data_IF_372335935540
#
_entry.id   IF_372335935540
#
_cell.length_a   1.000
_cell.length_b   1.000
_cell.length_c   1.000
_cell.angle_alpha   90.00
_cell.angle_beta   90.00
_cell.angle_gamma   90.00
#
_symmetry.space_group_name_H-M   'P 1'
#
loop_
_entity.id
_entity.type
_entity.pdbx_description
1 polymer ?
#
# COMPACT_ATOMS: atom_id res chain seq x y z
N UNK A 1 -9.45 38.51 -15.78
CA UNK A 1 -8.26 38.39 -16.07
C UNK A 1 -7.94 36.99 -15.94
N UNK A 2 -7.63 36.28 -16.79
CA UNK A 2 -6.88 35.19 -15.81
C UNK A 2 -5.95 34.86 -15.01
N UNK A 3 -5.75 33.83 -14.06
CA UNK A 3 -5.12 33.69 -13.33
C UNK A 3 -4.23 33.10 -13.95
N UNK A 4 -2.49 32.90 -13.70
CA UNK A 4 -1.70 32.23 -14.66
C UNK A 4 -1.46 31.47 -13.73
N UNK A 5 -1.69 29.75 -14.00
CA UNK A 5 -1.63 28.81 -13.46
C UNK A 5 0.05 28.22 -13.63
N UNK A 6 0.87 28.34 -12.42
CA UNK A 6 2.25 28.40 -12.11
C UNK A 6 2.23 26.74 -11.84
N UNK A 7 2.43 25.65 -12.96
CA UNK A 7 2.77 24.18 -12.52
C UNK A 7 4.11 24.34 -12.50
N UNK A 8 4.44 23.80 -11.05
CA UNK A 8 6.11 23.13 -10.74
C UNK A 8 6.92 22.61 -12.03
N UNK A 9 8.46 22.44 -11.67
CA UNK A 9 9.31 22.41 -13.17
C UNK A 9 8.73 20.80 -13.91
N UNK A 10 8.75 19.97 -12.69
CA UNK A 10 7.98 18.58 -13.35
C UNK A 10 6.95 18.37 -13.84
N UNK A 11 5.95 19.20 -13.37
CA UNK A 11 4.54 18.87 -13.92
C UNK A 11 4.61 19.84 -15.08
N UNK A 12 5.53 20.73 -15.30
CA UNK A 12 5.52 21.30 -16.35
C UNK A 12 5.29 19.88 -17.97
N UNK A 13 6.63 19.58 -17.58
CA UNK A 13 6.68 18.19 -18.64
C UNK A 13 5.51 17.68 -18.77
N UNK A 14 4.79 17.33 -18.18
CA UNK A 14 3.94 16.17 -18.18
C UNK A 14 2.67 16.95 -18.62
N UNK A 15 2.58 18.12 -17.82
CA UNK A 15 1.61 18.84 -18.97
C UNK A 15 1.76 19.57 -20.69
N UNK A 16 2.80 19.30 -21.08
CA UNK A 16 3.51 19.56 -21.99
C UNK A 16 2.69 18.08 -23.21
N UNK A 17 3.36 17.30 -22.81
CA UNK A 17 3.24 15.69 -22.77
C UNK A 17 1.04 15.27 -23.31
N UNK A 18 0.79 15.83 -22.14
CA UNK A 18 -0.75 15.65 -22.01
C UNK A 18 -1.45 16.76 -23.34
N UNK A 19 -0.71 17.91 -23.51
CA UNK A 19 -0.90 18.85 -24.63
C UNK A 19 -0.71 18.37 -25.94
N UNK A 20 0.22 17.64 -25.67
CA UNK A 20 1.06 17.12 -27.04
C UNK A 20 -0.13 15.79 -27.84
N UNK A 21 -0.57 14.98 -27.09
CA UNK A 21 -1.54 13.92 -26.96
C UNK A 21 -3.13 14.16 -27.33
N UNK A 22 -3.07 15.30 -27.04
CA UNK A 22 -4.75 15.79 -27.32
C UNK A 22 -5.10 16.04 -28.75
N UNK A 23 -5.89 15.42 -29.44
CA UNK A 23 -6.22 15.95 -30.92
C UNK A 23 -6.73 17.24 -31.10
N UNK A 24 -6.21 17.99 -31.97
CA UNK A 24 -6.44 19.41 -32.26
C UNK A 24 -7.76 19.58 -32.69
N UNK A 25 -8.87 19.52 -31.64
CA UNK A 25 -10.02 19.77 -31.62
C UNK A 25 -10.17 21.56 -31.15
N UNK A 26 -10.59 22.53 -31.89
CA UNK A 26 -10.59 23.92 -31.43
C UNK A 26 -11.87 23.95 -29.98
N UNK A 27 -12.12 23.00 -29.57
CA UNK A 27 -13.36 23.16 -28.43
C UNK A 27 -12.48 21.94 -27.81
N UNK A 28 -11.56 21.88 -27.34
CA UNK A 28 -11.22 21.39 -26.28
C UNK A 28 -10.93 22.75 -25.12
N UNK A 29 -11.40 22.06 -23.95
CA UNK A 29 -11.13 23.01 -22.48
C UNK A 29 -9.74 22.81 -22.23
N UNK A 30 -8.83 21.86 -22.28
CA UNK A 30 -7.69 22.16 -21.90
C UNK A 30 -6.43 22.98 -23.29
N UNK A 31 -6.49 22.24 -24.70
CA UNK A 31 -5.88 23.14 -25.41
C UNK A 31 -6.05 24.80 -25.10
N UNK A 32 -7.71 25.20 -25.10
CA UNK A 32 -7.55 26.43 -24.93
C UNK A 32 -7.33 27.37 -23.53
N UNK A 33 -7.15 26.49 -22.43
CA UNK A 33 -6.48 26.88 -21.38
C UNK A 33 -4.84 27.12 -21.41
N UNK A 34 -4.24 26.18 -21.92
CA UNK A 34 -2.99 25.76 -21.64
C UNK A 34 -1.77 25.84 -23.30
N UNK A 35 -2.66 25.80 -23.81
CA UNK A 35 -2.05 25.55 -25.59
C UNK A 35 -1.32 26.48 -25.98
N UNK A 36 -1.20 28.01 -25.09
CA UNK A 36 -0.22 29.01 -25.00
C UNK A 36 1.04 28.80 -24.92
N UNK A 37 1.07 28.15 -23.26
CA UNK A 37 1.97 28.19 -22.53
C UNK A 37 3.29 27.42 -22.95
N UNK A 38 4.06 27.67 -24.03
CA UNK A 38 5.21 27.11 -24.43
C UNK A 38 6.47 27.54 -22.85
N UNK A 39 6.84 26.03 -22.29
CA UNK A 39 7.68 25.99 -20.75
C UNK A 39 9.16 26.41 -21.40
N UNK A 40 9.47 26.51 -21.35
CA UNK A 40 11.69 27.10 -21.88
C UNK A 40 12.54 25.85 -20.81
N UNK A 41 12.60 24.61 -21.68
CA UNK A 41 12.90 23.31 -21.33
C UNK A 41 14.78 23.92 -21.03
N UNK A 42 15.29 23.64 -19.62
CA UNK A 42 16.71 23.58 -19.88
C UNK A 42 16.95 21.68 -18.79
N UNK A 43 17.55 20.91 -20.07
CA UNK A 43 17.82 19.84 -19.63
C UNK A 43 18.99 19.39 -18.26
N UNK A 44 18.42 18.81 -17.71
CA UNK A 44 19.00 18.30 -16.56
C UNK A 44 20.42 17.48 -17.49
N UNK A 45 21.86 17.56 -16.69
CA UNK A 45 23.09 16.45 -17.59
C UNK A 45 22.70 15.28 -17.03
N UNK A 46 23.70 14.54 -18.16
CA UNK A 46 23.79 13.09 -17.64
C UNK A 46 24.75 12.92 -16.45
N UNK A 47 24.59 11.77 -15.85
CA UNK A 47 25.64 11.38 -15.05
C UNK A 47 26.65 10.61 -16.01
N UNK A 48 27.67 10.96 -14.90
CA UNK A 48 28.73 10.20 -15.60
C UNK A 48 28.90 8.51 -14.46
N UNK A 49 30.21 8.06 -15.38
CA UNK A 49 30.71 6.91 -15.30
C UNK A 49 31.66 7.28 -13.97
N UNK A 50 31.27 6.04 -12.71
CA UNK A 50 33.02 5.84 -12.02
C UNK A 50 32.72 4.22 -11.74
N UNK A 51 33.86 3.44 -10.68
CA UNK A 51 34.17 2.21 -11.01
C UNK A 51 33.91 2.16 -9.59
N UNK A 52 34.24 0.87 -9.07
CA UNK A 52 34.49 -0.26 -8.09
C UNK A 52 35.35 0.55 -6.92
N UNK A 53 34.83 -0.13 -6.04
CA UNK A 53 35.64 -0.73 -4.87
C UNK A 53 35.18 -1.43 -3.65
N UNK A 54 35.85 -2.47 -3.20
CA UNK A 54 35.45 -3.28 -2.17
C UNK A 54 34.82 -2.61 -0.28
N UNK A 55 33.89 -3.47 0.22
CA UNK A 55 34.17 -4.90 1.20
C UNK A 55 34.57 -4.48 2.39
N UNK A 56 34.08 -4.82 3.72
CA UNK A 56 34.48 -5.18 4.94
C UNK A 56 34.20 -4.10 6.18
N UNK A 57 33.47 -4.77 7.25
CA UNK A 57 33.57 -5.78 7.53
C UNK A 57 32.31 -6.04 8.82
N UNK A 58 32.60 -7.11 9.42
CA UNK A 58 31.60 -7.78 10.84
C UNK A 58 31.39 -7.21 11.34
N UNK A 59 30.09 -7.58 12.64
CA UNK A 59 30.17 -8.44 14.14
C UNK A 59 28.80 -8.67 13.95
N UNK A 60 27.64 -9.58 14.18
CA UNK A 60 27.41 -10.24 15.54
C UNK A 60 27.24 -9.86 16.97
N UNK A 61 26.48 -10.62 17.36
CA UNK A 61 25.41 -11.35 17.21
C UNK A 61 23.93 -10.91 17.97
N UNK A 62 22.82 -11.94 18.12
CA UNK A 62 22.45 -12.83 18.37
C UNK A 62 21.11 -13.31 18.41
N UNK A 63 20.72 -14.77 18.58
CA UNK A 63 19.47 -15.12 18.01
C UNK A 63 18.57 -15.93 19.78
N UNK A 64 17.77 -15.44 19.68
CA UNK A 64 16.31 -16.12 21.00
C UNK A 64 15.32 -17.45 19.47
N UNK A 65 15.06 -18.13 19.72
CA UNK A 65 14.11 -18.90 18.85
C UNK A 65 12.78 -18.80 19.59
N UNK A 66 11.49 -18.49 18.76
CA UNK A 66 10.45 -18.63 18.75
C UNK A 66 9.71 -18.89 17.70
N UNK A 67 8.93 -20.05 17.81
CA UNK A 67 8.60 -20.75 16.51
C UNK A 67 7.36 -20.65 15.64
N UNK A 68 6.67 -20.45 14.91
CA UNK A 68 6.01 -20.34 13.77
C UNK A 68 6.20 -21.27 12.34
N UNK A 69 5.51 -22.50 11.88
CA UNK A 69 5.66 -23.27 10.84
C UNK A 69 5.70 -22.47 9.60
N UNK A 70 6.77 -22.45 9.39
CA UNK A 70 6.82 -22.09 7.64
C UNK A 70 6.28 -22.85 6.78
N UNK A 71 5.02 -22.30 5.88
CA UNK A 71 5.26 -23.20 4.68
C UNK A 71 6.52 -23.14 3.52
N UNK A 72 7.20 -23.65 4.15
CA UNK A 72 8.83 -23.62 3.74
C UNK A 72 8.72 -24.10 1.78
N UNK A 73 8.64 -22.75 1.33
CA UNK A 73 9.02 -22.77 0.15
C UNK A 73 9.66 -21.82 -0.52
N UNK A 74 11.01 -22.00 -0.76
CA UNK A 74 12.32 -21.62 -1.28
C UNK A 74 12.78 -20.03 -0.25
N UNK A 75 13.62 -20.10 0.23
CA UNK A 75 14.55 -19.14 0.59
C UNK A 75 15.64 -19.33 0.31
N UNK A 76 16.25 -20.52 -0.65
CA UNK A 76 17.20 -20.54 -1.17
C UNK A 76 17.37 -20.07 -2.49
N UNK A 77 17.30 -18.62 -2.87
CA UNK A 77 18.13 -18.16 -4.03
C UNK A 77 19.06 -17.86 -4.46
N UNK A 78 19.51 -19.01 -4.67
CA UNK A 78 20.79 -18.99 -5.70
C UNK A 78 20.94 -18.18 -6.90
N UNK A 79 21.95 -17.61 -7.07
CA UNK A 79 21.33 -16.41 -8.08
C UNK A 79 21.89 -17.08 -9.54
N UNK A 80 21.03 -17.72 -9.40
CA UNK A 80 20.69 -17.85 -11.41
C UNK A 80 20.84 -16.50 -12.20
N UNK A 81 21.81 -16.23 -12.92
CA UNK A 81 21.80 -14.95 -13.78
C UNK A 81 20.75 -15.70 -14.59
N UNK A 82 19.22 -15.17 -14.76
CA UNK A 82 18.13 -14.67 -15.22
C UNK A 82 18.92 -13.87 -17.05
N UNK A 83 19.25 -14.69 -17.92
CA UNK A 83 19.25 -13.91 -18.84
C UNK A 83 18.27 -13.46 -19.54
N UNK A 84 19.01 -12.09 -19.76
CA UNK A 84 18.18 -10.38 -20.41
C UNK A 84 17.24 -11.23 -21.77
N UNK A 85 17.93 -12.30 -22.53
CA UNK A 85 17.28 -12.62 -23.54
C UNK A 85 15.80 -13.75 -23.07
N UNK A 86 15.60 -14.19 -21.75
CA UNK A 86 14.40 -14.86 -21.27
C UNK A 86 13.09 -13.51 -21.14
N UNK A 87 13.79 -12.50 -20.64
CA UNK A 87 13.34 -11.34 -20.41
C UNK A 87 12.28 -10.69 -21.97
N UNK A 88 13.21 -10.34 -22.82
CA UNK A 88 13.23 -9.82 -24.04
C UNK A 88 11.98 -10.56 -24.64
N UNK A 89 12.10 -11.87 -24.93
CA UNK A 89 11.42 -12.99 -25.33
C UNK A 89 9.69 -12.90 -24.92
N UNK A 90 9.81 -12.40 -23.39
CA UNK A 90 8.55 -12.64 -23.03
C UNK A 90 7.94 -11.31 -22.86
N UNK A 91 8.22 -9.77 -22.89
CA UNK A 91 8.08 -8.64 -23.82
C UNK A 91 7.49 -9.08 -24.82
N UNK A 92 8.10 -9.73 -25.93
CA UNK A 92 7.82 -9.38 -27.31
C UNK A 92 6.72 -10.29 -27.46
N UNK A 93 6.85 -11.31 -26.78
CA UNK A 93 5.35 -12.53 -26.93
C UNK A 93 4.67 -11.23 -26.08
N UNK A 94 4.08 -10.57 -25.12
CA UNK A 94 3.57 -9.94 -24.61
C UNK A 94 2.73 -8.53 -25.94
N UNK A 95 4.13 -8.54 -26.26
CA UNK A 95 3.09 -7.52 -27.64
C UNK A 95 2.41 -8.13 -28.46
N UNK A 96 2.76 -9.35 -28.74
CA UNK A 96 1.70 -9.53 -30.18
C UNK A 96 0.82 -10.73 -29.92
N UNK A 97 0.27 -11.56 -29.13
CA UNK A 97 -0.97 -12.24 -28.95
C UNK A 97 -1.02 -12.74 -27.39
N UNK A 98 -1.28 -12.30 -26.67
CA UNK A 98 -1.15 -12.09 -25.13
C UNK A 98 -2.33 -13.54 -24.94
N UNK A 99 -3.57 -13.87 -25.19
CA UNK A 99 -4.29 -14.90 -24.51
C UNK A 99 -3.68 -16.07 -24.71
N UNK A 100 -2.99 -16.16 -26.44
CA UNK A 100 -2.32 -17.96 -26.33
C UNK A 100 -0.69 -18.03 -25.25
N UNK A 101 -0.32 -17.07 -25.46
CA UNK A 101 1.05 -16.78 -24.79
C UNK A 101 1.43 -17.06 -23.07
N UNK A 102 0.20 -16.42 -22.36
CA UNK A 102 -0.28 -16.47 -20.89
C UNK A 102 0.43 -17.53 -20.74
N UNK A 103 0.38 -18.77 -21.30
CA UNK A 103 0.98 -20.14 -20.58
C UNK A 103 2.22 -20.41 -20.15
N UNK A 104 2.81 -19.53 -21.77
CA UNK A 104 4.39 -19.73 -21.30
C UNK A 104 4.63 -18.52 -20.19
N UNK A 105 4.52 -17.68 -20.55
CA UNK A 105 4.95 -16.73 -19.58
C UNK A 105 4.65 -17.27 -18.05
N UNK A 106 3.62 -18.52 -17.43
CA UNK A 106 2.82 -18.73 -16.68
C UNK A 106 4.37 -20.04 -16.19
N UNK A 107 4.06 -20.68 -17.15
CA UNK A 107 5.67 -21.84 -16.89
C UNK A 107 6.78 -21.48 -16.88
N UNK A 108 7.35 -20.44 -17.49
CA UNK A 108 8.62 -19.95 -17.17
C UNK A 108 8.85 -19.23 -15.82
N UNK A 109 7.50 -18.18 -15.18
CA UNK A 109 7.40 -17.61 -14.56
C UNK A 109 7.67 -18.94 -12.74
N UNK A 110 6.95 -20.03 -12.83
CA UNK A 110 7.01 -21.19 -12.32
C UNK A 110 8.52 -21.80 -11.74
N UNK A 111 9.26 -21.97 -13.23
CA UNK A 111 10.28 -22.40 -13.08
C UNK A 111 11.46 -21.42 -12.55
N UNK A 112 11.08 -19.97 -12.71
CA UNK A 112 12.18 -19.18 -12.39
C UNK A 112 11.08 -17.76 -11.49
N UNK A 113 10.71 -17.99 -10.51
CA UNK A 113 10.29 -17.17 -9.76
C UNK A 113 10.96 -15.64 -9.83
N UNK A 114 12.50 -15.34 -9.73
CA UNK A 114 12.80 -14.12 -10.13
C UNK A 114 12.32 -13.55 -11.19
N UNK A 115 11.82 -14.26 -12.29
CA UNK A 115 11.72 -13.51 -13.18
C UNK A 115 10.40 -12.53 -12.74
N UNK A 116 9.26 -12.50 -12.15
CA UNK A 116 8.47 -12.20 -11.75
C UNK A 116 8.64 -10.67 -11.64
N UNK A 117 9.97 -10.49 -10.78
CA UNK A 117 10.58 -9.50 -9.85
C UNK A 117 10.90 -8.32 -11.69
N UNK A 118 11.65 -9.37 -12.26
CA UNK A 118 12.34 -8.48 -13.51
C UNK A 118 10.82 -8.06 -14.11
N UNK A 119 10.20 -8.63 -14.75
CA UNK A 119 9.16 -8.43 -15.27
C UNK A 119 8.28 -7.16 -14.96
N UNK A 120 7.98 -7.26 -13.48
CA UNK A 120 6.84 -5.99 -12.50
C UNK A 120 8.12 -4.82 -12.61
N UNK A 121 9.70 -4.76 -13.09
CA UNK A 121 10.49 -3.28 -13.19
C UNK A 121 10.22 -3.35 -14.44
N UNK A 122 10.28 -4.21 -15.32
CA UNK A 122 10.69 -3.60 -16.91
C UNK A 122 9.17 -3.32 -17.65
N UNK A 123 8.21 -4.27 -17.34
CA UNK A 123 7.42 -4.00 -18.37
C UNK A 123 6.73 -2.68 -18.32
N UNK A 124 5.87 -2.10 -19.42
CA UNK A 124 5.46 -0.91 -19.18
C UNK A 124 3.59 -0.87 -19.10
N UNK A 125 3.38 -0.17 -17.96
CA UNK A 125 1.93 -0.06 -17.44
C UNK A 125 0.88 -0.74 -18.19
N UNK A 126 1.02 -0.71 -19.50
CA UNK A 126 -0.29 -1.22 -20.32
C UNK A 126 -0.28 -2.48 -20.47
N UNK A 127 0.74 -2.92 -19.96
CA UNK A 127 1.32 -4.47 -20.24
C UNK A 127 0.87 -4.89 -19.13
N UNK A 128 1.46 -4.66 -18.01
CA UNK A 128 1.02 -4.84 -16.98
C UNK A 128 -0.45 -4.84 -16.39
N UNK A 129 -1.44 -4.04 -16.52
CA UNK A 129 -2.64 -4.03 -16.48
C UNK A 129 -3.39 -4.88 -17.32
N UNK A 130 -2.97 -5.14 -18.43
CA UNK A 130 -3.41 -6.27 -19.22
C UNK A 130 -3.03 -7.54 -18.67
N UNK A 131 -1.77 -8.22 -17.67
CA UNK A 131 -1.63 -9.02 -16.79
C UNK A 131 -2.39 -9.00 -15.59
N UNK A 132 -2.68 -8.67 -15.47
CA UNK A 132 -3.48 -8.00 -14.09
C UNK A 132 -5.34 -8.34 -14.10
N UNK A 133 -5.40 -7.92 -15.48
CA UNK A 133 -6.82 -8.07 -16.09
C UNK A 133 -6.89 -9.62 -16.24
N UNK A 134 -6.14 -10.14 -17.08
CA UNK A 134 -5.94 -11.39 -17.76
C UNK A 134 -6.26 -12.52 -16.66
N UNK A 135 -5.51 -11.85 -15.21
CA UNK A 135 -5.00 -13.16 -13.79
C UNK A 135 -6.09 -12.62 -13.15
N UNK A 136 -6.94 -11.53 -13.36
CA UNK A 136 -8.02 -11.25 -12.43
C UNK A 136 -9.31 -11.52 -13.22
N UNK A 137 -9.58 -11.72 -14.11
CA UNK A 137 -10.99 -12.72 -15.06
C UNK A 137 -11.06 -14.03 -15.18
N UNK A 138 -9.46 -14.20 -15.82
CA UNK A 138 -9.55 -15.69 -15.70
C UNK A 138 -9.99 -16.35 -14.52
N UNK A 139 -10.68 -17.98 -14.75
CA UNK A 139 -11.21 -18.72 -13.94
C UNK A 139 -9.83 -19.88 -14.03
N UNK A 140 -9.15 -20.06 -14.55
CA UNK A 140 -8.64 -21.28 -14.67
C UNK A 140 -7.10 -20.72 -14.43
N UNK A 141 -6.77 -19.69 -13.73
CA UNK A 141 -5.37 -19.30 -13.32
C UNK A 141 -4.19 -20.98 -12.65
N UNK A 142 -3.28 -21.11 -12.50
CA UNK A 142 -2.63 -22.09 -11.95
C UNK A 142 -2.54 -21.26 -10.78
N UNK A 143 -2.57 -22.17 -9.74
CA UNK A 143 -2.28 -21.71 -8.12
C UNK A 143 -1.49 -21.14 -7.79
N UNK A 144 -0.46 -22.32 -7.85
CA UNK A 144 0.95 -21.99 -7.60
C UNK A 144 1.68 -20.86 -8.11
N UNK A 145 1.32 -20.10 -9.42
CA UNK A 145 1.25 -18.94 -10.04
C UNK A 145 0.51 -17.82 -9.50
N UNK A 146 -0.54 -17.82 -9.54
CA UNK A 146 -1.38 -16.66 -8.56
C UNK A 146 -1.07 -17.05 -7.03
N UNK A 147 0.02 -17.64 -6.23
CA UNK A 147 0.62 -17.38 -4.79
C UNK A 147 2.00 -16.65 -4.93
N UNK A 148 2.82 -17.15 -6.30
CA UNK A 148 3.71 -16.19 -6.54
C UNK A 148 3.08 -14.62 -7.26
N UNK A 149 2.29 -14.50 -8.11
CA UNK A 149 1.89 -13.16 -8.85
C UNK A 149 1.88 -12.21 -7.43
N UNK A 150 0.85 -12.85 -6.41
CA UNK A 150 0.23 -11.90 -5.21
C UNK A 150 1.43 -11.98 -4.09
N UNK A 151 2.33 -12.64 -4.06
CA UNK A 151 3.94 -12.89 -3.15
C UNK A 151 5.02 -11.89 -3.87
N UNK A 152 4.71 -11.72 -5.07
CA UNK A 152 6.14 -11.55 -5.91
C UNK A 152 5.75 -10.51 -6.90
N UNK A 153 4.94 -10.54 -7.66
CA UNK A 153 4.82 -9.86 -8.86
C UNK A 153 4.29 -8.36 -8.27
N UNK A 154 3.03 -8.45 -8.01
CA UNK A 154 2.10 -7.71 -7.22
C UNK A 154 3.04 -5.82 -6.45
N UNK A 155 3.77 -6.61 -5.45
CA UNK A 155 4.52 -6.08 -4.91
C UNK A 155 5.34 -5.10 -5.48
N UNK A 156 6.46 -6.08 -5.92
CA UNK A 156 7.38 -5.31 -6.87
C UNK A 156 7.06 -4.41 -8.18
N UNK A 157 5.64 -4.27 -8.84
CA UNK A 157 4.63 -3.42 -9.39
C UNK A 157 4.84 -1.99 -8.76
N UNK A 158 4.19 -2.12 -7.71
CA UNK A 158 3.64 -1.06 -6.61
C UNK A 158 4.43 -0.18 -6.72
N UNK A 159 5.79 -0.77 -5.75
CA UNK A 159 6.93 -0.03 -5.54
C UNK A 159 7.68 0.60 -7.06
N UNK A 160 7.36 0.68 -8.27
CA UNK A 160 7.49 1.37 -9.21
C UNK A 160 6.68 2.50 -9.57
N UNK A 161 5.70 2.49 -8.88
CA UNK A 161 4.20 3.35 -8.94
C UNK A 161 2.60 2.49 -9.07
N UNK A 162 1.91 2.85 -8.91
CA UNK A 162 0.27 2.59 -9.44
C UNK A 162 -0.37 3.13 -10.07
N UNK A 163 -1.28 3.03 -10.90
CA UNK A 163 -2.74 3.38 -11.30
C UNK A 163 -3.66 4.17 -10.75
N UNK A 164 -4.41 4.44 -11.30
CA UNK A 164 -5.72 4.21 -10.50
C UNK A 164 -6.30 2.81 -10.84
N UNK A 165 -6.30 2.71 -12.27
CA UNK A 165 -7.08 1.32 -12.52
C UNK A 165 -6.01 0.17 -12.27
N UNK A 166 -4.65 0.19 -11.40
CA UNK A 166 -4.12 -1.09 -11.01
C UNK A 166 -5.15 -1.07 -9.42
N UNK A 167 -5.97 0.10 -8.66
CA UNK A 167 -6.66 -0.06 -7.50
C UNK A 167 -7.84 -0.82 -8.42
N UNK A 168 -8.39 -0.27 -9.39
CA UNK A 168 -9.36 -1.24 -9.76
C UNK A 168 -9.70 -2.63 -9.83
N UNK A 169 -8.52 -2.72 -10.46
CA UNK A 169 -7.71 -4.39 -10.63
C UNK A 169 -7.53 -4.99 -9.64
N UNK A 170 -7.27 -4.81 -8.49
CA UNK A 170 -6.87 -5.10 -7.09
C UNK A 170 -8.40 -5.34 -6.37
N UNK A 171 -9.20 -4.67 -6.64
CA UNK A 171 -10.80 -4.72 -5.98
C UNK A 171 -11.07 -6.38 -6.72
N UNK A 172 -10.69 -6.27 -8.22
CA UNK A 172 -11.15 -7.30 -8.70
C UNK A 172 -10.51 -8.83 -8.36
N UNK A 173 -9.21 -8.42 -8.08
CA UNK A 173 -8.22 -9.41 -7.26
C UNK A 173 -8.65 -9.57 -5.87
N UNK A 174 -9.42 -9.12 -4.99
CA UNK A 174 -10.33 -9.94 -3.66
C UNK A 174 -10.79 -11.08 -3.70
N UNK A 175 -11.02 -11.42 -4.97
CA UNK A 175 -12.38 -12.87 -5.31
C UNK A 175 -11.06 -13.82 -5.03
N UNK A 176 -9.79 -13.95 -5.25
CA UNK A 176 -8.89 -14.93 -4.42
C UNK A 176 -8.24 -14.13 -3.57
N UNK A 177 -9.28 -14.75 -2.13
CA UNK A 177 -9.23 -14.22 -0.77
C UNK A 177 -7.99 -14.72 -0.42
N UNK A 178 -7.46 -15.80 -0.34
CA UNK A 178 -6.66 -16.03 0.39
C UNK A 178 -5.04 -15.65 0.21
N UNK A 179 -4.83 -15.73 -1.24
CA UNK A 179 -4.10 -15.08 -1.97
C UNK A 179 -3.89 -13.29 -1.92
N UNK A 180 -4.75 -12.43 -1.94
CA UNK A 180 -5.46 -10.90 -1.49
C UNK A 180 -4.53 -11.11 -0.32
N UNK A 181 -4.91 -11.85 0.44
CA UNK A 181 -4.60 -11.68 2.06
C UNK A 181 -3.24 -11.51 2.25
N UNK A 182 -2.80 -13.09 1.58
CA UNK A 182 -1.10 -12.80 1.61
C UNK A 182 -0.28 -11.33 1.38
N UNK A 183 -1.12 -11.09 -0.31
CA UNK A 183 0.03 -9.98 -0.53
C UNK A 183 -0.91 -8.76 0.34
N UNK A 184 -1.79 -8.33 0.70
CA UNK A 184 -1.68 -7.31 1.76
C UNK A 184 -1.12 -7.63 3.35
N UNK A 185 -1.01 -8.72 3.47
CA UNK A 185 0.03 -8.84 4.85
C UNK A 185 1.74 -8.37 4.19
N UNK A 186 2.09 -8.84 3.07
CA UNK A 186 2.97 -8.55 2.57
C UNK A 186 3.50 -7.07 2.39
N UNK A 187 2.45 -6.39 1.82
CA UNK A 187 2.62 -4.95 1.66
C UNK A 187 2.31 -3.80 2.80
N UNK A 188 1.81 -4.23 3.76
CA UNK A 188 1.73 -3.85 5.42
C UNK A 188 3.34 -3.78 5.87
N UNK A 189 4.03 -4.57 5.62
CA UNK A 189 4.91 -4.82 6.28
C UNK A 189 6.18 -4.19 5.46
N UNK A 190 6.14 -3.86 4.35
CA UNK A 190 7.24 -3.02 3.40
C UNK A 190 6.54 -1.22 3.15
N UNK A 191 7.55 -0.83 3.76
CA UNK A 191 8.16 0.82 4.18
C UNK A 191 8.43 1.25 3.11
N UNK A 192 9.04 0.59 1.83
CA UNK A 192 9.51 1.06 0.51
C UNK A 192 8.34 0.97 -0.43
N UNK A 193 7.54 0.34 -0.04
CA UNK A 193 6.00 0.56 -0.69
C UNK A 193 5.34 2.42 -0.19
N UNK A 194 4.95 2.88 -1.45
CA UNK A 194 4.70 4.30 -1.32
C UNK A 194 2.63 4.46 -0.13
N UNK A 195 3.01 5.26 0.97
CA UNK A 195 1.75 4.45 1.86
C UNK A 195 0.31 5.25 1.47
N UNK A 196 0.73 6.13 0.62
CA UNK A 196 -0.64 6.80 -0.61
C UNK A 196 -1.27 5.33 -0.99
N UNK A 197 -0.60 4.28 -1.40
CA UNK A 197 -1.06 3.38 -1.63
C UNK A 197 -2.07 2.71 -1.10
N UNK A 198 -1.72 2.22 -0.38
CA UNK A 198 -2.35 1.70 1.33
C UNK A 198 -4.05 2.92 1.09
N UNK A 199 -3.93 4.04 1.40
CA UNK A 199 -4.64 4.84 1.62
C UNK A 199 -5.95 5.10 0.73
N UNK A 200 -5.60 5.34 -1.17
CA UNK A 200 -6.18 5.24 -1.77
C UNK A 200 -7.06 4.24 -2.10
N UNK A 201 -6.47 2.50 -2.00
CA UNK A 201 -6.59 1.58 -2.15
C UNK A 201 -8.56 1.18 -0.87
N UNK A 202 -7.80 1.75 0.24
CA UNK A 202 -8.61 1.94 1.68
C UNK A 202 -9.96 2.84 1.48
N UNK A 203 -9.37 4.14 0.89
CA UNK A 203 -10.59 4.81 0.04
C UNK A 203 -12.01 4.17 -0.70
N UNK A 204 -11.35 2.75 -1.52
CA UNK A 204 -12.53 2.24 -2.52
C UNK A 204 -13.48 1.06 -1.58
N UNK A 205 -12.70 0.77 -0.79
CA UNK A 205 -13.44 -0.27 0.10
C UNK A 205 -14.38 0.07 0.38
N UNK A 206 -15.77 -0.94 0.41
CA UNK A 206 -16.81 -0.56 0.93
C UNK A 206 -16.41 -0.87 2.64
N UNK A 207 -17.47 -0.79 3.71
CA UNK A 207 -17.56 -1.03 5.03
C UNK A 207 -17.23 -2.37 5.61
N UNK A 208 -17.31 -3.30 5.16
CA UNK A 208 -17.16 -4.91 5.21
C UNK A 208 -15.94 -4.93 5.20
N UNK A 209 -15.14 -4.61 3.67
CA UNK A 209 -14.08 -4.45 2.98
C UNK A 209 -12.65 -3.92 3.80
N UNK A 210 -13.46 -2.88 4.45
CA UNK A 210 -12.41 -2.30 5.31
C UNK A 210 -12.74 -2.52 7.01
N UNK A 211 -13.39 -3.62 7.46
CA UNK A 211 -13.35 -4.00 8.65
C UNK A 211 -12.67 -5.68 8.13
N UNK A 212 -12.72 -6.16 6.60
CA UNK A 212 -12.02 -7.43 6.58
C UNK A 212 -10.39 -6.80 6.79
N UNK A 213 -9.76 -5.74 6.24
CA UNK A 213 -8.78 -5.31 5.70
C UNK A 213 -8.01 -5.20 7.50
N UNK A 214 -8.77 -4.42 8.63
CA UNK A 214 -8.96 -4.22 9.65
C UNK A 214 -8.25 -5.20 10.37
N UNK A 215 -9.36 -7.15 9.96
CA UNK A 215 -8.87 -8.03 10.66
C UNK A 215 -7.59 -8.75 10.42
N UNK A 216 -7.29 -8.56 9.12
CA UNK A 216 -5.55 -8.66 8.96
C UNK A 216 -4.68 -8.47 9.50
N UNK A 217 -4.68 -7.29 10.02
CA UNK A 217 -3.94 -6.26 11.69
C UNK A 217 -3.61 -7.20 12.32
N UNK A 218 -4.99 -7.88 12.93
CA UNK A 218 -4.89 -8.92 13.93
C UNK A 218 -3.98 -9.88 14.27
N UNK A 219 -3.37 -10.31 13.48
CA UNK A 219 -2.47 -11.30 12.82
C UNK A 219 -1.08 -11.00 12.23
N UNK A 220 -0.37 -9.70 12.23
CA UNK A 220 0.14 -8.90 11.77
C UNK A 220 1.20 -8.28 12.87
N UNK A 221 2.35 -9.54 13.72
CA UNK A 221 3.62 -7.92 14.31
C UNK A 221 4.20 -7.24 13.52
N UNK A 222 3.83 -6.34 13.83
CA UNK A 222 4.41 -4.82 13.03
C UNK A 222 5.29 -4.29 13.61
N UNK A 223 6.72 -3.99 13.30
CA UNK A 223 8.06 -2.99 13.66
C UNK A 223 7.09 -1.40 14.12
N UNK A 224 7.42 -1.24 14.59
CA UNK A 224 6.82 0.27 14.93
C UNK A 224 7.05 1.63 13.67
N UNK A 225 8.32 1.48 13.15
CA UNK A 225 8.15 1.93 11.60
C UNK A 225 6.92 1.59 10.55
N UNK A 226 6.62 0.43 10.44
CA UNK A 226 5.42 0.06 9.31
C UNK A 226 4.64 -0.02 10.39
N UNK A 227 3.85 0.42 11.78
CA UNK A 227 2.99 0.79 12.05
C UNK A 227 2.51 2.34 11.87
N UNK A 228 3.60 3.01 11.95
CA UNK A 228 3.44 4.62 11.43
C UNK A 228 3.63 4.80 10.41
N UNK A 229 4.08 3.84 9.24
CA UNK A 229 3.90 4.15 8.05
C UNK A 229 2.15 3.70 7.06
N UNK A 230 1.68 2.66 7.86
CA UNK A 230 0.69 3.02 7.42
C UNK A 230 -1.02 3.26 8.60
N UNK A 231 -0.21 4.23 9.61
CA UNK A 231 -1.56 4.69 10.30
C UNK A 231 -2.22 5.24 9.77
N UNK A 232 -2.50 6.14 8.32
CA UNK A 232 -2.83 6.93 8.16
C UNK A 232 -4.38 5.48 7.27
N UNK A 233 -3.92 4.82 6.54
CA UNK A 233 -4.80 3.67 5.98
C UNK A 233 -5.53 3.09 7.24
N UNK A 234 -4.29 2.71 8.29
CA UNK A 234 -5.61 1.92 9.37
C UNK A 234 -6.18 3.01 9.75
N UNK A 235 -6.10 3.91 9.71
CA UNK A 235 -6.86 5.41 10.38
C UNK A 235 -8.09 5.40 9.32
N UNK A 236 -7.76 5.89 7.84
CA UNK A 236 -9.33 5.30 7.20
C UNK A 236 -10.01 4.45 7.22
N UNK A 237 -9.46 3.00 7.54
CA UNK A 237 -10.23 1.90 7.41
C UNK A 237 -11.13 2.03 8.55
N UNK A 238 -10.58 2.31 9.81
CA UNK A 238 -11.15 2.48 10.96
C UNK A 238 -12.38 3.42 11.32
N UNK A 239 -12.43 4.54 10.26
CA UNK A 239 -13.12 5.30 10.27
C UNK A 239 -14.57 4.84 9.83
N UNK A 240 -14.74 4.04 8.45
CA UNK A 240 -15.83 3.97 8.34
C UNK A 240 -16.19 2.46 7.72
N UNK A 241 -15.75 1.42 8.40
CA UNK A 241 -15.53 0.09 9.03
C UNK A 241 -17.04 -0.44 9.45
N UNK A 242 -17.84 -0.89 9.33
CA UNK A 242 -18.38 -2.27 10.26
C UNK A 242 -18.02 -1.76 11.77
N UNK A 243 -18.12 -1.35 12.54
CA UNK A 243 -17.90 -1.58 13.88
C UNK A 243 -17.86 -3.28 14.40
N UNK A 244 -16.88 -3.63 15.07
CA UNK A 244 -17.93 -4.73 15.83
C UNK A 244 -16.46 -5.23 16.92
N UNK A 245 -16.84 -5.62 18.46
CA UNK A 245 -16.09 -5.79 19.64
C UNK A 245 -14.71 -6.31 19.06
N UNK A 246 -14.26 -7.29 17.83
CA UNK A 246 -13.39 -7.81 17.57
C UNK A 246 -12.15 -6.47 17.09
N UNK A 247 -13.12 -5.62 16.32
CA UNK A 247 -12.46 -4.32 15.79
C UNK A 247 -11.98 -3.52 17.09
N UNK A 248 -13.16 -3.17 17.84
CA UNK A 248 -12.64 -2.26 18.98
C UNK A 248 -11.50 -2.60 19.68
N UNK A 249 -11.23 -4.52 20.21
CA UNK A 249 -10.09 -4.60 20.60
C UNK A 249 -8.98 -4.39 20.25
N UNK A 250 -8.81 -4.56 18.39
CA UNK A 250 -7.79 -4.85 17.89
C UNK A 250 -7.44 -2.83 17.65
N UNK A 251 -7.81 -1.99 17.80
CA UNK A 251 -7.64 -1.05 17.75
C UNK A 251 -6.98 -0.30 19.32
N UNK A 252 -7.98 -0.50 20.13
CA UNK A 252 -7.31 -0.61 21.51
C UNK A 252 -6.09 -1.26 21.51
N UNK A 253 -5.47 -2.35 20.97
CA UNK A 253 -4.37 -3.13 21.67
C UNK A 253 -3.11 -2.12 20.26
N UNK A 254 -3.22 -2.04 19.44
CA UNK A 254 -2.23 -1.14 18.75
C UNK A 254 -2.32 0.38 19.23
N UNK A 255 -3.78 0.82 19.76
CA UNK A 255 -3.31 1.86 20.39
C UNK A 255 -2.57 1.60 21.29
N UNK A 256 -2.56 0.79 22.36
CA UNK A 256 -1.24 0.64 23.87
C UNK A 256 -0.11 0.01 23.40
N UNK A 257 -0.06 -0.34 22.44
CA UNK A 257 1.18 -0.92 21.78
C UNK A 257 1.87 0.00 21.11
N UNK A 258 1.66 0.53 20.30
CA UNK A 258 2.37 1.89 19.25
C UNK A 258 2.32 3.27 20.42
N UNK A 259 2.00 3.61 21.36
CA UNK A 259 2.01 4.44 21.89
C UNK A 259 2.67 5.36 22.53
N UNK A 260 3.79 4.31 22.53
CA UNK A 260 5.49 5.62 23.25
C UNK A 260 6.16 5.91 21.56
N UNK A 261 5.58 5.05 20.78
CA UNK A 261 5.86 5.36 19.48
C UNK A 261 5.50 6.66 18.26
N UNK A 262 4.20 6.60 18.47
CA UNK A 262 3.47 7.57 18.03
C UNK A 262 3.14 9.08 18.59
N UNK A 263 4.01 9.11 20.10
CA UNK A 263 3.46 10.23 20.91
C UNK A 263 2.70 11.75 20.48
N UNK A 264 3.68 12.36 19.53
CA UNK A 264 3.43 13.28 18.52
C UNK A 264 2.49 13.13 17.50
N UNK A 265 1.96 12.30 16.70
CA UNK A 265 1.72 11.78 15.65
C UNK A 265 0.18 12.39 15.30
N UNK A 266 -0.34 13.02 14.17
CA UNK A 266 -1.51 13.30 14.18
C UNK A 266 -2.31 12.59 13.47
N UNK A 267 -2.02 11.44 13.22
CA UNK A 267 -2.47 10.78 12.54
C UNK A 267 -3.08 9.66 13.47
N UNK A 268 -2.04 9.16 13.87
CA UNK A 268 -2.90 8.17 15.81
C UNK A 268 -3.29 8.73 16.27
N UNK A 269 -3.28 10.07 16.68
CA UNK A 269 -4.33 11.15 17.40
C UNK A 269 -5.93 11.10 16.71
N UNK A 270 -5.53 10.96 15.61
CA UNK A 270 -6.69 11.24 15.07
C UNK A 270 -7.41 9.43 15.00
N UNK A 271 -6.66 8.52 14.97
CA UNK A 271 -7.34 7.29 14.97
C UNK A 271 -8.18 6.78 16.69
N UNK A 272 -7.04 7.13 17.49
CA UNK A 272 -7.56 7.61 18.81
C UNK A 272 -8.67 8.43 19.25
N UNK A 273 -8.79 9.32 18.50
CA UNK A 273 -10.22 10.34 18.87
C UNK A 273 -11.42 9.32 18.37
N UNK A 274 -11.09 8.97 17.12
CA UNK A 274 -11.92 7.88 16.54
C UNK A 274 -12.77 7.02 17.33
N UNK A 275 -11.47 6.33 17.51
CA UNK A 275 -12.00 5.38 18.49
C UNK A 275 -13.12 5.31 20.32
N UNK A 276 -12.06 6.59 20.62
CA UNK A 276 -13.01 7.21 21.76
C UNK A 276 -14.30 7.85 21.68
N UNK A 277 -14.54 7.95 20.46
CA UNK A 277 -16.00 8.42 19.75
C UNK A 277 -17.24 7.46 19.54
N UNK A 278 -16.31 6.43 18.59
CA UNK A 278 -17.16 5.10 18.82
C UNK A 278 -17.58 4.03 20.07
N UNK A 279 -16.57 4.11 21.08
CA UNK A 279 -16.82 3.45 22.62
C UNK A 279 -18.18 4.43 23.18
N UNK A 280 -17.75 5.59 22.77
CA UNK A 280 -19.29 6.72 23.08
C UNK A 280 -20.22 6.45 22.81
N UNK A 281 -20.48 6.09 21.47
CA UNK A 281 -21.49 5.57 20.63
C UNK A 281 -22.31 4.43 20.88
N UNK A 282 -21.27 3.77 21.13
CA UNK A 282 -21.54 2.12 20.97
C UNK A 282 -21.84 1.54 21.93
N UNK A 283 -21.62 2.18 23.40
CA UNK A 283 -21.60 1.65 25.24
C UNK A 283 -19.88 0.53 25.14
N UNK A 284 -19.42 0.82 24.42
CA UNK A 284 -18.17 -0.81 24.51
C UNK A 284 -17.35 -0.25 25.27
N UNK A 285 -17.02 -1.61 25.77
CA UNK A 285 -16.27 -1.84 27.03
C UNK A 285 -14.93 -1.14 26.99
N UNK A 286 -14.05 -0.71 27.29
CA UNK A 286 -12.82 -0.44 26.87
C UNK A 286 -11.77 -0.24 28.26
N UNK A 287 -10.67 -0.99 28.31
CA UNK A 287 -10.13 -0.14 29.39
C UNK A 287 -9.51 1.32 29.83
N UNK A 288 -10.16 1.28 30.51
CA UNK A 288 -9.76 2.99 30.99
C UNK A 288 -8.37 3.30 31.86
N UNK A 289 -7.96 2.87 32.28
CA UNK A 289 -6.38 2.78 32.83
C UNK A 289 -5.48 2.94 31.48
N UNK A 290 -5.73 2.43 30.38
CA UNK A 290 -4.67 2.21 29.41
C UNK A 290 -4.95 3.35 28.25
N UNK A 291 -6.35 3.41 28.69
CA UNK A 291 -6.35 4.67 27.56
C UNK A 291 -6.45 5.88 27.88
N UNK A 292 -6.84 6.21 29.55
CA UNK A 292 -5.89 7.11 29.85
C UNK A 292 -4.46 7.53 29.97
N UNK A 293 -3.68 6.48 30.20
CA UNK A 293 -2.45 6.54 30.06
C UNK A 293 -1.55 6.55 28.83
N UNK A 294 -2.42 6.20 27.45
CA UNK A 294 -2.61 6.79 26.12
C UNK A 294 -2.63 8.13 26.01
N UNK A 295 -3.80 8.58 26.16
CA UNK A 295 -4.16 10.23 26.05
C UNK A 295 -3.46 10.91 27.27
N UNK A 296 -3.14 10.60 28.34
CA UNK A 296 -1.84 11.33 28.84
C UNK A 296 -0.91 11.52 28.08
N UNK A 297 -0.21 10.67 27.53
CA UNK A 297 1.24 10.32 27.20
C UNK A 297 1.33 11.31 26.05
N UNK A 298 0.07 11.28 25.13
CA UNK A 298 0.08 11.52 23.58
C UNK A 298 0.34 13.58 23.57
N UNK A 299 0.74 13.89 22.70
CA UNK A 299 1.20 15.37 22.73
C UNK A 299 0.86 15.91 21.15
N UNK A 300 0.17 15.55 20.35
CA UNK A 300 -0.35 15.88 19.10
C UNK A 300 -1.60 16.87 19.32
N UNK A 301 -2.16 17.90 18.10
CA UNK A 301 -3.10 18.81 18.47
C UNK A 301 -4.66 18.13 19.04
N UNK A 302 -4.77 16.33 18.66
CA UNK A 302 -5.58 15.70 19.21
C UNK A 302 -5.58 15.51 20.48
N UNK A 303 -4.46 15.45 21.58
CA UNK A 303 -4.98 15.63 22.78
C UNK A 303 -5.93 16.05 23.90
N UNK A 304 -6.28 17.14 23.56
CA UNK A 304 -7.20 18.42 24.01
C UNK A 304 -8.79 17.68 23.55
N UNK A 305 -8.78 16.95 22.65
CA UNK A 305 -10.10 16.53 21.85
C UNK A 305 -10.01 15.15 22.48
N UNK A 306 -9.03 14.38 22.46
CA UNK A 306 -9.12 12.71 23.45
C UNK A 306 -9.76 12.83 24.41
N UNK A 307 -9.12 14.08 25.33
CA UNK A 307 -9.32 14.00 26.68
C UNK A 307 -10.78 14.29 27.22
N UNK A 308 -11.45 15.31 26.52
CA UNK A 308 -12.82 15.80 26.60
C UNK A 308 -13.49 14.70 26.40
N UNK A 309 -14.01 13.47 25.40
CA UNK A 309 -14.48 12.67 25.10
C UNK A 309 -14.32 11.66 25.56
N UNK A 310 -13.18 11.76 26.69
CA UNK A 310 -13.04 10.45 27.58
C UNK A 310 -13.26 10.79 29.15
N UNK A 311 -13.32 12.35 29.62
CA UNK A 311 -14.10 12.89 30.42
C UNK A 311 -15.75 12.20 30.04
N UNK A 312 -16.04 12.78 28.90
CA UNK A 312 -17.40 12.32 29.25
C UNK A 312 -18.27 11.16 28.86
N UNK A 313 -17.01 10.19 28.51
CA UNK A 313 -17.16 8.51 28.71
C UNK A 313 -17.23 8.41 30.45
N UNK A 314 -16.24 8.69 31.23
CA UNK A 314 -16.29 8.92 32.58
C UNK A 314 -17.73 8.79 33.35
N UNK A 315 -18.17 10.29 33.27
CA UNK A 315 -18.96 11.13 33.78
C UNK A 315 -20.22 9.77 32.91
N UNK A 316 -20.85 9.14 32.09
CA UNK A 316 -21.59 8.51 31.58
C UNK A 316 -21.56 7.59 32.30
N UNK A 317 -20.68 6.53 32.67
CA UNK A 317 -20.57 5.31 33.05
C UNK A 317 -21.10 5.76 34.77
N UNK A 318 -20.87 6.55 35.40
CA UNK A 318 -20.88 7.02 36.99
C UNK A 318 -22.99 7.33 37.03
N UNK A 319 -22.85 8.05 35.85
CA UNK A 319 -24.60 8.22 35.92
C UNK A 319 -25.69 6.90 36.00
N UNK A 320 -24.98 5.84 35.47
CA UNK A 320 -25.19 4.49 35.15
C UNK A 320 -25.34 3.45 35.83
N UNK A 321 -24.44 3.48 36.84
CA UNK A 321 -23.78 2.44 37.93
C UNK A 321 -24.14 2.60 39.50
N UNK A 322 -25.42 3.39 39.58
CA UNK A 322 -26.47 3.99 40.83
C UNK A 322 -27.68 3.39 40.44
#
# INVERSE_FOLDING_TARGET
MSEIWNFSPSLQFEVELCLSTVSNNENNKWLKAFGHCKFNLVHPPRPAEHNNSEIEGRNASTIIVSAEKDHAVVDNAKTTITDNETIEKICECLHTDLSSRYNFMIEECLKNPNLLVKLACHLNINTVEKICKFVFESNNVNKDFLVLFFKVFLPAYIKRGYSCHTLDLLLCGSKFSLEFDIFIRKILKDCNIPNNFLQDYVKMLNGEQQSRYLLLLANLDLSSEQFVHNLFSIYLAYKDCVKSDKIQCLIQSLLYEYSNNCISDKNYGRLLLSFLQTVKSCKGNFNREYVEKIITLHRSPFKRPCLTIFNELLNYEQLHTD
#
